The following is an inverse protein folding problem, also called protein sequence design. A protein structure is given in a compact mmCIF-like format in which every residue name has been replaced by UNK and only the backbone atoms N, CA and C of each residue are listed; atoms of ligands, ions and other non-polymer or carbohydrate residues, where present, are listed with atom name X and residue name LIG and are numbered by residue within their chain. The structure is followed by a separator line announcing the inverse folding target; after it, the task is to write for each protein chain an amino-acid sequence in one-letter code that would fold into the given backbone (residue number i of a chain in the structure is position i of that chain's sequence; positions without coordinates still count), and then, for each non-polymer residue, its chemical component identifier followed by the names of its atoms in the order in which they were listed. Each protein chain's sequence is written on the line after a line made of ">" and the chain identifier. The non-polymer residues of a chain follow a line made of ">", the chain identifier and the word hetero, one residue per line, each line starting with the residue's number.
data_IF_400094369070
#
_entry.id   IF_400094369070
#
_cell.length_a   1.000
_cell.length_b   1.000
_cell.length_c   1.000
_cell.angle_alpha   90.00
_cell.angle_beta   90.00
_cell.angle_gamma   90.00
#
_symmetry.space_group_name_H-M   'P 1'
#
loop_
_entity.id
_entity.type
_entity.pdbx_description
1 polymer ?
#
# COMPACT_ATOMS: atom_id res chain seq x y z
N UNK A 1 24.89 -16.86 29.27
CA UNK A 1 25.05 -15.37 28.84
C UNK A 1 23.73 -14.90 28.14
N UNK A 2 22.73 -14.51 28.77
CA UNK A 2 21.19 -13.71 28.44
C UNK A 2 21.58 -12.54 27.93
N UNK A 3 21.12 -12.10 26.18
CA UNK A 3 21.32 -11.06 25.49
C UNK A 3 20.17 -10.12 26.49
N UNK A 4 20.51 -8.25 26.72
CA UNK A 4 19.93 -7.49 27.37
C UNK A 4 18.65 -7.44 26.28
N UNK A 5 17.21 -8.05 26.46
CA UNK A 5 16.30 -7.45 25.73
C UNK A 5 15.96 -6.17 25.83
N UNK A 6 16.57 -4.76 25.24
CA UNK A 6 16.30 -3.81 25.04
C UNK A 6 15.14 -3.65 25.09
N UNK A 7 14.82 -3.16 26.29
CA UNK A 7 12.53 -2.53 26.03
C UNK A 7 12.78 -1.36 25.92
N UNK A 8 12.81 -1.23 24.06
CA UNK A 8 13.07 0.08 23.71
C UNK A 8 11.36 0.17 24.33
N UNK A 9 11.30 1.16 24.56
CA UNK A 9 9.91 1.60 24.68
C UNK A 9 9.36 2.59 23.88
N UNK A 10 8.99 1.85 22.53
CA UNK A 10 8.72 3.11 21.30
C UNK A 10 7.22 3.82 21.86
N UNK A 11 7.71 4.98 21.91
CA UNK A 11 6.95 5.99 22.36
C UNK A 11 5.19 6.19 21.50
N UNK A 12 4.50 6.13 22.36
CA UNK A 12 2.98 6.28 21.74
C UNK A 12 2.58 7.21 20.81
N UNK A 13 3.55 8.20 19.99
CA UNK A 13 3.51 9.19 19.13
C UNK A 13 4.06 7.99 17.84
N UNK A 14 5.09 7.04 18.11
CA UNK A 14 5.25 6.42 16.92
C UNK A 14 4.49 5.66 16.62
N UNK A 15 3.18 4.67 17.17
CA UNK A 15 2.13 3.89 17.51
C UNK A 15 1.17 4.98 16.47
N UNK A 16 1.22 6.22 16.85
CA UNK A 16 -0.04 6.72 16.05
C UNK A 16 0.17 7.10 14.41
N UNK A 17 1.74 7.72 14.14
CA UNK A 17 2.22 8.06 13.65
C UNK A 17 2.22 6.82 12.21
N UNK A 18 2.80 5.48 12.85
CA UNK A 18 2.54 3.65 12.31
C UNK A 18 1.08 3.61 11.85
N UNK A 19 0.08 3.86 12.66
CA UNK A 19 -1.71 4.07 12.06
C UNK A 19 -2.09 4.68 11.22
N UNK A 20 -1.90 6.15 11.25
CA UNK A 20 -1.80 6.96 10.66
C UNK A 20 -1.41 7.04 9.06
N UNK A 21 -0.21 6.54 9.10
CA UNK A 21 0.77 6.42 7.77
C UNK A 21 0.28 4.77 7.26
N UNK A 22 -0.14 4.08 7.81
CA UNK A 22 -0.70 2.87 6.94
C UNK A 22 -1.93 3.17 6.82
N UNK A 23 -2.61 3.33 7.44
CA UNK A 23 -4.43 3.89 7.41
C UNK A 23 -4.26 4.86 5.90
N UNK A 24 -3.24 6.11 5.56
CA UNK A 24 -3.31 6.92 4.63
C UNK A 24 -2.87 5.94 3.58
N UNK A 25 -1.71 4.89 3.80
CA UNK A 25 -1.18 4.29 2.74
C UNK A 25 -2.23 3.28 2.07
N UNK A 26 -3.14 3.03 2.99
CA UNK A 26 -4.41 1.55 2.71
C UNK A 26 -5.24 2.55 1.58
N UNK A 27 -6.07 3.84 2.12
CA UNK A 27 -6.51 4.58 1.16
C UNK A 27 -6.33 4.84 0.13
N UNK A 28 -5.01 5.37 -0.21
CA UNK A 28 -4.77 6.05 -1.62
C UNK A 28 -4.19 4.68 -2.56
N UNK A 29 -3.77 3.17 -2.00
CA UNK A 29 -3.97 2.46 -2.74
C UNK A 29 -4.71 1.90 -3.44
N UNK A 30 -6.53 1.61 -2.36
CA UNK A 30 -7.83 1.38 -2.48
C UNK A 30 -7.94 2.46 -3.64
N UNK A 31 -7.74 4.10 -3.43
CA UNK A 31 -8.34 4.85 -4.33
C UNK A 31 -7.26 4.72 -5.96
N UNK A 32 -6.20 4.76 -5.61
CA UNK A 32 -5.45 4.22 -6.94
C UNK A 32 -6.12 2.79 -7.66
N UNK A 33 -6.27 1.86 -7.09
CA UNK A 33 -7.15 0.59 -7.67
C UNK A 33 -8.04 0.70 -7.57
N UNK A 34 -9.06 1.47 -7.36
CA UNK A 34 -10.56 1.97 -7.73
C UNK A 34 -10.11 3.39 -9.39
N UNK A 35 -9.50 3.79 -9.41
CA UNK A 35 -9.21 5.18 -10.60
C UNK A 35 -8.54 3.75 -11.67
N UNK A 36 -7.94 3.57 -11.48
CA UNK A 36 -7.26 1.92 -12.83
C UNK A 36 -8.18 1.66 -12.96
N UNK A 37 -9.13 0.88 -12.25
CA UNK A 37 -10.37 -0.25 -12.18
C UNK A 37 -11.58 0.72 -13.90
N UNK A 38 -12.09 2.30 -12.81
CA UNK A 38 -13.21 2.75 -13.49
C UNK A 38 -11.92 3.61 -14.80
N UNK A 39 -11.01 3.51 -14.80
CA UNK A 39 -10.49 3.99 -16.37
C UNK A 39 -9.93 3.05 -17.21
N UNK A 40 -9.90 1.98 -16.98
CA UNK A 40 -9.98 0.58 -17.77
C UNK A 40 -11.48 0.42 -18.55
N UNK A 41 -12.32 0.86 -17.46
CA UNK A 41 -13.68 0.74 -18.13
C UNK A 41 -14.39 1.64 -18.72
N UNK A 42 -13.95 3.02 -18.89
CA UNK A 42 -13.87 4.07 -19.25
C UNK A 42 -12.99 5.36 -19.61
N UNK A 43 -12.51 4.95 -20.82
CA UNK A 43 -11.13 5.95 -21.19
C UNK A 43 -11.49 7.42 -20.85
N UNK A 44 -12.27 7.66 -20.80
CA UNK A 44 -12.84 9.02 -20.61
C UNK A 44 -12.81 9.57 -18.95
N UNK A 45 -12.91 8.72 -18.43
CA UNK A 45 -12.77 9.08 -16.74
C UNK A 45 -11.84 9.74 -16.31
N UNK A 46 -12.23 10.58 -15.61
CA UNK A 46 -11.15 11.84 -15.15
C UNK A 46 -11.12 11.71 -13.31
N UNK A 47 -10.05 11.09 -12.92
CA UNK A 47 -9.97 10.58 -11.68
C UNK A 47 -9.63 12.47 -10.76
N UNK A 48 -9.71 12.30 -9.69
CA UNK A 48 -9.50 13.62 -8.45
C UNK A 48 -8.65 14.13 -8.45
N UNK A 49 -7.46 13.01 -8.53
CA UNK A 49 -5.73 13.63 -8.83
C UNK A 49 -5.39 13.63 -9.63
N UNK A 50 -6.27 13.87 -10.80
CA UNK A 50 -5.52 13.86 -12.07
C UNK A 50 -5.60 15.56 -12.56
N UNK A 51 -4.69 16.52 -11.50
CA UNK A 51 -4.91 18.34 -11.65
C UNK A 51 -4.49 19.04 -13.12
N UNK A 52 -3.48 18.41 -13.92
CA UNK A 52 -3.35 19.22 -15.64
C UNK A 52 -3.25 17.48 -16.13
N UNK A 53 -2.83 18.29 -17.46
CA UNK A 53 -2.50 17.25 -18.73
C UNK A 53 -0.96 16.63 -18.33
N UNK A 54 -0.20 17.76 -17.62
CA UNK A 54 1.18 17.17 -17.13
C UNK A 54 1.34 16.17 -16.40
N UNK A 55 0.48 16.42 -15.05
CA UNK A 55 0.15 15.63 -13.80
C UNK A 55 -1.47 14.53 -13.56
N UNK A 56 -0.71 13.60 -13.87
CA UNK A 56 -1.90 12.60 -14.53
C UNK A 56 -1.62 11.40 -13.87
N UNK A 57 -2.27 10.88 -12.55
CA UNK A 57 -2.12 10.13 -11.27
C UNK A 57 -2.93 9.04 -12.54
N UNK A 58 -4.21 8.75 -13.54
CA UNK A 58 -4.57 7.61 -13.91
C UNK A 58 -3.81 7.36 -14.64
N UNK A 59 -2.93 8.50 -15.89
CA UNK A 59 -2.00 7.86 -16.60
C UNK A 59 -1.31 7.07 -16.12
N UNK A 60 -0.33 7.27 -14.97
CA UNK A 60 0.98 6.42 -14.34
C UNK A 60 0.34 5.35 -13.95
N UNK A 61 -0.86 5.04 -13.00
CA UNK A 61 -1.26 3.59 -12.65
C UNK A 61 -1.79 2.69 -13.86
N UNK A 62 -2.57 3.55 -14.96
CA UNK A 62 -2.74 2.57 -16.33
C UNK A 62 -1.61 2.51 -17.21
N UNK A 63 -0.57 2.70 -16.83
CA UNK A 63 1.01 2.60 -17.33
C UNK A 63 1.48 0.85 -17.57
N UNK A 64 2.20 0.67 -18.06
CA UNK A 64 2.82 -0.64 -17.81
C UNK A 64 3.61 -0.91 -16.38
N UNK A 65 4.18 0.19 -15.95
CA UNK A 65 4.87 -0.51 -14.86
C UNK A 65 3.88 -0.29 -13.97
N UNK A 66 2.07 0.48 -13.72
CA UNK A 66 1.30 0.78 -12.80
C UNK A 66 0.80 -0.96 -12.35
N UNK A 67 1.11 -2.37 -13.68
CA UNK A 67 0.53 -3.26 -12.84
C UNK A 67 2.02 -4.16 -12.81
N UNK A 68 1.81 -5.27 -12.08
CA UNK A 68 3.14 -6.06 -11.62
C UNK A 68 4.68 -5.30 -11.45
N UNK A 69 4.64 -4.00 -10.93
CA UNK A 69 5.84 -3.29 -11.48
C UNK A 69 6.58 -2.96 -13.13
N UNK A 70 5.88 -3.60 -13.64
CA UNK A 70 6.35 -3.42 -15.10
C UNK A 70 7.06 -4.96 -15.80
N UNK A 71 7.40 -5.65 -14.55
CA UNK A 71 8.45 -6.70 -14.45
C UNK A 71 8.13 -8.39 -14.71
N UNK A 72 6.80 -8.15 -13.08
CA UNK A 72 6.43 -8.90 -13.33
C UNK A 72 5.42 -9.86 -14.47
N UNK A 73 5.05 -9.04 -15.20
CA UNK A 73 4.25 -9.26 -16.37
C UNK A 73 4.97 -10.18 -17.49
N UNK A 74 6.34 -9.96 -17.91
CA UNK A 74 7.59 -10.35 -18.29
C UNK A 74 8.53 -11.40 -18.02
N UNK A 75 8.50 -11.80 -16.21
CA UNK A 75 8.90 -12.86 -15.76
C UNK A 75 8.02 -13.70 -15.34
N UNK A 76 6.34 -13.94 -15.09
CA UNK A 76 5.45 -14.86 -14.83
C UNK A 76 4.36 -14.85 -15.96
N UNK A 77 4.87 -14.08 -16.70
CA UNK A 77 3.42 -14.53 -17.80
C UNK A 77 2.25 -12.95 -17.58
N UNK A 78 1.47 -12.55 -18.96
CA UNK A 78 0.39 -11.38 -18.65
C UNK A 78 -0.79 -11.94 -17.96
N UNK A 79 -0.27 -13.55 -18.12
CA UNK A 79 -2.05 -14.18 -17.71
C UNK A 79 -2.10 -14.78 -16.10
N UNK A 80 -0.54 -14.54 -15.33
CA UNK A 80 -0.31 -15.08 -13.87
C UNK A 80 -0.94 -13.94 -13.26
N UNK A 81 -1.50 -14.59 -11.99
CA UNK A 81 -2.14 -14.12 -10.97
C UNK A 81 -1.48 -13.20 -10.08
N UNK A 82 -0.19 -13.33 -10.66
CA UNK A 82 0.91 -12.36 -9.80
C UNK A 82 1.02 -10.97 -10.61
N UNK A 83 0.00 -10.62 -12.26
CA UNK A 83 -0.07 -9.73 -12.56
C UNK A 83 -1.44 -8.82 -12.26
N UNK A 84 -1.18 -8.32 -10.68
CA UNK A 84 -2.13 -7.92 -9.95
C UNK A 84 -1.67 -5.79 -10.70
N UNK A 85 -2.55 -4.78 -10.26
CA UNK A 85 -1.73 -3.56 -9.86
C UNK A 85 -0.95 -3.79 -8.70
N UNK A 86 -0.08 -2.21 -8.80
CA UNK A 86 0.90 -2.46 -7.97
C UNK A 86 0.15 -1.83 -6.31
N UNK A 87 -0.99 -1.20 -6.48
CA UNK A 87 -1.87 -0.99 -5.82
C UNK A 87 -2.18 -2.34 -4.71
N UNK A 88 -2.80 -3.07 -5.20
CA UNK A 88 -2.87 -4.48 -4.38
C UNK A 88 -1.62 -4.86 -3.70
N UNK A 89 -0.48 -4.75 -4.11
CA UNK A 89 0.85 -5.04 -3.17
C UNK A 89 1.24 -3.88 -2.38
N UNK A 90 0.92 -2.93 -2.20
CA UNK A 90 0.44 -1.57 -1.62
C UNK A 90 -0.33 -1.85 -0.58
N UNK A 91 -1.84 -2.50 -0.64
CA UNK A 91 -2.43 -2.55 0.62
C UNK A 91 -1.42 -3.64 1.36
N UNK A 92 -1.78 -5.03 0.53
CA UNK A 92 -0.84 -6.09 1.27
C UNK A 92 0.33 -5.67 1.90
N UNK A 93 1.07 -4.79 1.72
CA UNK A 93 2.17 -4.12 2.34
C UNK A 93 1.82 -3.66 3.41
N UNK A 94 0.73 -2.53 3.22
CA UNK A 94 0.59 -2.01 4.85
C UNK A 94 -0.34 -2.99 5.76
N UNK A 95 -1.04 -3.52 5.16
CA UNK A 95 -1.71 -4.88 6.04
C UNK A 95 -0.71 -5.43 6.67
N UNK A 96 0.23 -5.93 6.37
CA UNK A 96 1.27 -6.68 7.31
C UNK A 96 1.98 -5.96 7.84
N UNK A 97 2.27 -4.56 7.56
CA UNK A 97 2.77 -3.37 8.35
C UNK A 97 1.74 -3.33 9.97
N UNK A 98 0.66 -3.07 9.53
CA UNK A 98 -0.55 -3.36 10.69
C UNK A 98 -0.36 -4.65 11.44
N UNK A 99 -0.01 -5.67 11.38
CA UNK A 99 -0.13 -7.05 11.44
C UNK A 99 1.00 -7.11 12.41
N UNK A 100 2.12 -7.16 11.98
CA UNK A 100 3.39 -7.08 12.31
C UNK A 100 3.48 -5.90 13.50
N UNK A 101 2.68 -5.04 13.12
CA UNK A 101 2.96 -3.91 14.42
C UNK A 101 2.39 -4.42 15.54
N UNK A 102 0.61 -5.01 15.35
CA UNK A 102 0.19 -5.33 16.22
C UNK A 102 0.43 -6.75 16.76
N UNK A 103 1.39 -7.74 16.58
CA UNK A 103 2.31 -8.33 17.22
C UNK A 103 2.84 -7.87 18.26
N UNK A 104 3.50 -6.53 18.06
CA UNK A 104 4.25 -6.17 19.42
C UNK A 104 3.02 -5.17 20.33
N UNK A 105 1.80 -5.15 19.90
CA UNK A 105 0.42 -4.33 20.79
C UNK A 105 0.01 -5.52 22.00
N UNK A 106 0.02 -6.60 21.73
CA UNK A 106 -0.46 -7.62 22.70
C UNK A 106 0.38 -7.77 23.83
N UNK A 107 1.91 -7.42 23.77
CA UNK A 107 2.23 -7.36 24.82
C UNK A 107 2.70 -6.26 26.35
N UNK A 108 1.78 -4.74 25.42
CA UNK A 108 1.76 -3.48 25.95
C UNK A 108 0.28 -3.66 26.52
N UNK A 109 -0.78 -3.48 26.11
CA UNK A 109 -2.26 -3.57 26.81
C UNK A 109 -2.64 -4.73 27.68
N UNK A 110 -1.75 -5.31 28.54
CA UNK A 110 -2.23 -5.99 29.48
C UNK A 110 -1.61 -5.64 30.53
N UNK A 111 -1.24 -4.68 30.74
CA UNK A 111 -0.50 -3.69 31.73
C UNK A 111 -1.33 -2.07 32.34
N UNK A 112 -2.28 -2.03 31.55
CA UNK A 112 -2.77 -0.99 32.29
C UNK A 112 -3.97 -1.08 32.86
#
# INVERSE_FOLDING_TARGET
>A
MAAPVLRVSTPRWERIVRLLVCLSGILLSLYAFHVEREKTRDANYRAMCDLSSSISCSKVFTSRWGRGFGLLGTIFGNDSAVNQPNSVYGILFYIFQLLLGKNRISHVDCRL
#
